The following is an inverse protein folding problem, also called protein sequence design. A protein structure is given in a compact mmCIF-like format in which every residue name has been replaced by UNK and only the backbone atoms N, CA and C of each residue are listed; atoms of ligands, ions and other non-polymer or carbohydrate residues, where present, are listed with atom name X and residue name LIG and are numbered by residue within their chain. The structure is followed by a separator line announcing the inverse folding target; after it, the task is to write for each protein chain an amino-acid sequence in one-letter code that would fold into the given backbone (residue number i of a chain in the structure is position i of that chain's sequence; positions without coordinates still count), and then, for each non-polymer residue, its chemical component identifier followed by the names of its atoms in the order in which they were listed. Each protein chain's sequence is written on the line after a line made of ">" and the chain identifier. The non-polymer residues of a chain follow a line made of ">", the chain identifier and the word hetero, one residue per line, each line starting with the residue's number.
data_IF_586573043782
#
_entry.id   IF_586573043782
#
_cell.length_a   1.000
_cell.length_b   1.000
_cell.length_c   1.000
_cell.angle_alpha   90.00
_cell.angle_beta   90.00
_cell.angle_gamma   90.00
#
_symmetry.space_group_name_H-M   'P 1'
#
loop_
_entity.id
_entity.type
_entity.pdbx_description
1 polymer ?
#
# COMPACT_ATOMS: atom_id res chain seq x y z
N UNK A 1 -39.69 26.27 -9.84
CA UNK A 1 -39.61 25.48 -9.60
C UNK A 1 -39.24 24.13 -10.05
N UNK A 2 -38.20 23.73 -9.93
CA UNK A 2 -37.41 22.57 -11.01
C UNK A 2 -36.69 21.56 -9.52
N UNK A 3 -37.60 20.54 -9.49
CA UNK A 3 -36.97 19.84 -8.47
C UNK A 3 -36.40 18.12 -8.94
N UNK A 4 -35.30 18.03 -9.14
CA UNK A 4 -34.43 16.75 -9.71
C UNK A 4 -33.83 16.90 -9.18
N UNK A 5 -33.76 15.83 -8.46
CA UNK A 5 -32.48 15.69 -7.29
C UNK A 5 -31.91 14.37 -7.85
N UNK A 6 -29.86 14.53 -8.50
CA UNK A 6 -29.50 13.98 -8.57
C UNK A 6 -29.67 12.62 -8.06
N UNK A 7 -29.91 11.50 -8.79
CA UNK A 7 -29.94 9.90 -8.39
C UNK A 7 -28.04 10.15 -8.88
N UNK A 8 -27.62 9.51 -7.50
CA UNK A 8 -26.08 8.49 -7.42
C UNK A 8 -26.27 7.60 -8.31
N UNK A 9 -25.20 7.06 -9.27
CA UNK A 9 -25.21 5.70 -9.87
C UNK A 9 -25.16 4.98 -8.85
N UNK A 10 -25.84 3.54 -9.74
CA UNK A 10 -26.02 2.26 -8.99
C UNK A 10 -23.89 1.91 -8.83
N UNK A 11 -23.46 2.18 -9.65
CA UNK A 11 -21.90 1.77 -9.75
C UNK A 11 -21.17 3.07 -8.82
N UNK A 12 -21.61 4.05 -8.27
CA UNK A 12 -20.80 5.31 -7.45
C UNK A 12 -21.44 4.42 -5.74
N UNK A 13 -22.65 3.81 -5.80
CA UNK A 13 -22.80 3.14 -4.77
C UNK A 13 -22.61 1.92 -4.39
N UNK A 14 -22.07 1.45 -5.48
CA UNK A 14 -21.42 -0.05 -5.01
C UNK A 14 -19.75 -0.05 -5.01
N UNK A 15 -19.25 0.99 -5.34
CA UNK A 15 -17.69 1.96 -5.30
C UNK A 15 -17.64 2.30 -3.82
N UNK A 16 -18.74 3.34 -2.98
CA UNK A 16 -18.90 3.81 -1.79
C UNK A 16 -18.91 2.40 -0.61
N UNK A 17 -19.61 1.10 -1.19
CA UNK A 17 -19.98 0.13 -0.12
C UNK A 17 -18.53 -0.93 -0.48
N UNK A 18 -17.83 -0.91 -1.70
CA UNK A 18 -16.64 -1.41 -1.66
C UNK A 18 -15.45 -0.88 -0.68
N UNK A 19 -15.66 0.45 -0.96
CA UNK A 19 -14.59 1.32 -0.07
C UNK A 19 -15.16 1.16 1.82
N UNK A 20 -16.39 1.27 1.70
CA UNK A 20 -17.02 1.01 3.46
C UNK A 20 -16.45 -0.35 3.94
N UNK A 21 -16.66 -1.11 3.21
CA UNK A 21 -16.28 -2.62 3.29
C UNK A 21 -14.63 -2.90 3.52
N UNK A 22 -13.76 -2.24 2.77
CA UNK A 22 -12.03 -2.10 2.61
C UNK A 22 -11.94 -1.30 4.21
N UNK A 23 -12.65 -0.25 4.31
CA UNK A 23 -12.11 0.43 5.32
C UNK A 23 -12.28 -0.06 6.92
N UNK A 24 -13.30 -1.68 7.05
CA UNK A 24 -13.52 -1.92 7.94
C UNK A 24 -14.76 -1.03 9.46
N UNK A 25 -14.92 0.51 8.49
CA UNK A 25 -15.96 1.26 9.00
C UNK A 25 -17.38 1.52 8.23
N UNK A 26 -17.63 1.47 9.06
CA UNK A 26 -19.10 1.51 8.72
C UNK A 26 -20.38 0.25 9.26
N UNK A 27 -21.59 -0.07 9.24
CA UNK A 27 -21.92 -1.13 9.29
C UNK A 27 -21.89 -2.57 8.10
N UNK A 28 -21.65 -2.27 7.31
CA UNK A 28 -21.22 -2.74 6.35
C UNK A 28 -20.19 -3.65 6.70
N UNK A 29 -19.00 -3.05 7.18
CA UNK A 29 -17.70 -3.45 7.43
C UNK A 29 -17.74 -3.96 8.79
N UNK A 30 -18.58 -3.79 9.71
CA UNK A 30 -18.73 -4.21 10.94
C UNK A 30 -19.21 -5.90 10.37
N UNK A 31 -20.42 -5.95 9.99
CA UNK A 31 -20.91 -7.13 9.62
C UNK A 31 -20.01 -8.07 9.24
N UNK A 32 -19.13 -7.66 8.29
CA UNK A 32 -17.88 -8.55 7.41
C UNK A 32 -16.87 -8.75 8.11
N UNK A 33 -16.56 -8.38 9.29
CA UNK A 33 -15.93 -8.24 9.94
C UNK A 33 -16.18 -9.71 10.82
N UNK A 34 -17.60 -9.26 11.48
CA UNK A 34 -18.32 -10.55 12.09
C UNK A 34 -18.57 -11.56 11.58
N UNK A 35 -18.68 -11.55 10.63
CA UNK A 35 -18.88 -13.14 9.55
C UNK A 35 -17.65 -13.46 8.77
N UNK A 36 -16.33 -12.95 9.05
CA UNK A 36 -15.10 -13.40 8.30
C UNK A 36 -14.46 -13.34 10.40
N UNK A 37 -14.39 -12.86 10.71
CA UNK A 37 -13.82 -13.30 12.26
C UNK A 37 -11.91 -12.43 12.14
N UNK A 38 -11.92 -11.66 13.31
CA UNK A 38 -11.51 -10.71 13.70
C UNK A 38 -9.75 -11.10 12.62
N UNK A 39 -9.36 -12.24 12.64
CA UNK A 39 -8.22 -12.56 12.03
C UNK A 39 -8.20 -13.27 10.59
N UNK A 40 -9.24 -12.97 10.03
CA UNK A 40 -9.30 -13.55 8.44
C UNK A 40 -9.77 -11.51 7.99
N UNK A 41 -10.58 -11.50 8.84
CA UNK A 41 -10.39 -9.67 8.03
C UNK A 41 -9.09 -9.26 8.46
N UNK A 42 -8.09 -9.26 9.89
CA UNK A 42 -6.95 -8.59 9.92
C UNK A 42 -5.93 -9.38 8.23
N UNK A 43 -6.19 -10.25 7.72
CA UNK A 43 -5.43 -10.96 6.50
C UNK A 43 -6.27 -10.30 5.24
N UNK A 44 -7.34 -10.14 5.66
CA UNK A 44 -7.89 -9.43 4.07
C UNK A 44 -7.37 -8.28 4.00
N UNK A 45 -7.47 -7.42 4.58
CA UNK A 45 -7.12 -5.62 5.27
C UNK A 45 -5.28 -5.85 4.54
N UNK A 46 -4.20 -6.86 5.35
CA UNK A 46 -3.47 -7.16 5.03
C UNK A 46 -2.35 -7.32 3.42
N UNK A 47 -3.43 -8.54 2.89
CA UNK A 47 -3.80 -8.42 1.14
C UNK A 47 -4.19 -7.30 0.36
N UNK A 48 -5.13 -6.41 0.90
CA UNK A 48 -5.56 -5.42 0.01
C UNK A 48 -4.28 -4.10 0.40
N UNK A 49 -3.63 -4.34 1.04
CA UNK A 49 -2.67 -3.43 1.93
C UNK A 49 -1.55 -3.55 0.57
N UNK A 50 -1.21 -4.82 0.67
CA UNK A 50 -0.01 -5.28 -0.10
C UNK A 50 -0.24 -5.42 -2.11
N UNK A 51 -1.65 -5.76 -2.27
CA UNK A 51 -2.20 -5.00 -3.63
C UNK A 51 -2.50 -3.61 -4.17
N UNK A 52 -2.78 -2.97 -2.73
CA UNK A 52 -2.97 -1.63 -3.34
C UNK A 52 -1.70 -0.71 -3.69
N UNK A 53 -0.38 -0.84 -2.58
CA UNK A 53 0.77 -0.66 -2.34
C UNK A 53 1.36 -0.45 -3.88
N UNK A 54 1.02 -1.51 -4.74
CA UNK A 54 1.89 -1.72 -6.03
C UNK A 54 1.25 -0.73 -6.69
N UNK A 55 -0.58 -0.67 -7.05
CA UNK A 55 -0.51 -0.24 -8.02
C UNK A 55 -0.90 1.62 -7.77
N UNK A 56 -0.82 2.25 -6.51
CA UNK A 56 -1.14 3.54 -5.80
C UNK A 56 0.32 3.99 -6.38
N UNK A 57 1.31 3.48 -5.98
CA UNK A 57 2.88 3.73 -6.04
C UNK A 57 3.55 4.56 -7.47
N UNK A 58 3.11 3.74 -8.37
CA UNK A 58 3.19 4.22 -9.64
C UNK A 58 2.18 5.22 -10.18
N UNK A 59 0.93 5.61 -9.93
CA UNK A 59 0.02 6.29 -10.38
C UNK A 59 0.88 7.71 -9.20
N UNK A 60 0.66 7.63 -7.95
CA UNK A 60 1.51 9.14 -7.32
C UNK A 60 2.89 9.40 -7.56
N UNK A 61 3.76 8.42 -8.25
CA UNK A 61 4.83 8.87 -9.01
C UNK A 61 4.55 9.46 -10.51
N UNK A 62 4.01 8.93 -11.40
CA UNK A 62 2.85 9.88 -12.34
C UNK A 62 2.57 11.33 -11.60
N UNK A 63 2.16 11.61 -10.70
CA UNK A 63 1.59 12.57 -10.27
C UNK A 63 2.18 13.68 -9.50
N UNK A 64 3.61 13.32 -9.65
CA UNK A 64 4.58 13.81 -8.98
C UNK A 64 4.69 13.81 -7.50
N UNK A 65 4.42 12.36 -6.89
CA UNK A 65 4.69 12.58 -5.23
C UNK A 65 5.91 12.68 -5.30
N UNK A 66 5.62 13.16 -3.99
CA UNK A 66 7.91 13.53 -3.74
C UNK A 66 8.47 12.26 -3.24
N UNK A 67 9.69 12.02 -3.24
CA UNK A 67 10.16 10.76 -3.16
C UNK A 67 11.29 10.96 -1.95
N UNK A 68 11.67 9.94 -1.43
CA UNK A 68 12.83 10.26 -0.14
C UNK A 68 13.49 8.70 -0.48
N UNK A 69 14.65 9.39 -0.85
CA UNK A 69 16.37 7.98 -0.84
C UNK A 69 16.43 7.23 0.05
N UNK A 70 16.67 6.21 0.32
CA UNK A 70 16.60 5.66 1.55
C UNK A 70 17.32 4.33 1.13
N UNK A 71 18.74 3.59 2.12
CA UNK A 71 19.08 2.46 1.82
C UNK A 71 19.05 1.52 2.37
N UNK A 72 18.25 0.30 1.72
CA UNK A 72 17.92 -0.98 2.40
C UNK A 72 19.14 -1.62 3.53
N UNK A 73 18.80 -2.07 4.88
CA UNK A 73 19.02 -2.31 5.63
C UNK A 73 19.17 -3.53 5.61
N UNK A 74 18.52 -4.15 5.81
CA UNK A 74 17.86 -5.60 5.98
C UNK A 74 16.49 -5.62 4.68
N UNK A 75 16.17 -6.94 3.91
CA UNK A 75 15.43 -7.78 3.24
C UNK A 75 15.39 -9.17 4.15
N UNK A 76 14.13 -9.32 4.35
CA UNK A 76 13.30 -10.68 4.46
C UNK A 76 12.44 -11.29 3.73
N UNK A 77 12.18 -12.80 3.25
CA UNK A 77 11.29 -13.12 2.53
C UNK A 77 10.35 -13.84 3.29
N UNK A 78 8.98 -13.01 3.21
CA UNK A 78 7.87 -13.96 4.12
C UNK A 78 7.33 -15.10 3.70
N UNK A 79 7.85 -15.53 2.14
CA UNK A 79 7.21 -16.89 1.78
C UNK A 79 6.07 -16.83 0.94
N UNK A 80 5.27 -15.49 0.86
CA UNK A 80 4.29 -14.82 0.32
C UNK A 80 4.71 -14.53 -1.31
N UNK A 81 3.40 -14.61 -1.82
CA UNK A 81 3.42 -13.86 -3.52
C UNK A 81 2.51 -14.02 -4.09
N UNK A 82 2.39 -12.44 -4.91
CA UNK A 82 1.37 -11.81 -5.43
C UNK A 82 1.53 -12.16 -7.11
N UNK A 83 0.84 -12.53 -7.17
CA UNK A 83 1.52 -12.58 -9.33
C UNK A 83 2.91 -13.14 -9.49
N UNK A 84 3.11 -14.02 -8.60
CA UNK A 84 4.30 -14.81 -8.39
C UNK A 84 5.51 -13.72 -7.98
N UNK A 85 4.95 -12.66 -7.81
CA UNK A 85 5.98 -11.31 -7.30
C UNK A 85 5.96 -11.77 -5.65
N UNK A 86 7.71 -11.88 -5.26
CA UNK A 86 7.75 -12.03 -3.79
C UNK A 86 7.15 -10.75 -2.79
N UNK A 87 6.74 -10.99 -1.72
CA UNK A 87 6.52 -10.05 -0.69
C UNK A 87 7.92 -10.17 0.41
N UNK A 88 8.14 -9.24 0.59
CA UNK A 88 9.50 -9.02 1.19
C UNK A 88 9.11 -8.20 2.35
N UNK A 89 9.61 -8.19 3.80
CA UNK A 89 10.03 -7.30 4.96
C UNK A 89 10.80 -6.68 4.77
N UNK A 90 10.76 -5.37 4.61
CA UNK A 90 12.25 -4.53 4.12
C UNK A 90 12.41 -3.47 5.75
N UNK A 91 13.58 -3.28 5.73
CA UNK A 91 14.33 -2.21 6.34
C UNK A 91 15.00 -1.24 5.82
N UNK A 92 14.99 0.08 6.00
CA UNK A 92 15.55 1.30 5.22
C UNK A 92 15.96 2.25 6.24
N UNK A 93 17.07 2.60 5.98
CA UNK A 93 17.59 3.90 6.33
C UNK A 93 17.48 5.16 5.14
N UNK A 94 16.72 6.05 5.41
CA UNK A 94 16.25 7.27 5.06
C UNK A 94 17.74 8.08 4.71
N UNK A 95 17.84 8.80 3.76
CA UNK A 95 19.39 9.42 3.54
C UNK A 95 19.13 10.79 4.52
N UNK A 96 17.87 11.07 5.19
CA UNK A 96 18.37 12.22 6.01
C UNK A 96 19.02 11.40 7.32
N UNK A 97 20.02 12.30 7.63
CA UNK A 97 20.47 11.77 9.11
C UNK A 97 19.83 11.86 10.11
N UNK A 98 18.21 12.09 10.31
CA UNK A 98 17.56 12.42 11.81
C UNK A 98 16.55 11.02 11.29
N UNK A 99 16.66 10.39 10.61
CA UNK A 99 15.35 9.55 10.58
C UNK A 99 15.68 8.54 10.84
N UNK A 100 14.84 7.68 11.82
CA UNK A 100 15.16 6.44 12.84
C UNK A 100 14.21 5.28 11.16
N UNK A 101 15.23 4.19 11.55
CA UNK A 101 14.87 2.78 10.35
C UNK A 101 13.77 2.53 9.82
N UNK A 102 12.79 2.58 9.06
CA UNK A 102 11.85 1.97 8.52
C UNK A 102 11.54 1.19 8.18
N UNK A 103 10.51 0.40 9.06
CA UNK A 103 10.26 -0.79 8.76
C UNK A 103 8.94 -1.38 7.87
N UNK A 104 8.90 -1.68 6.63
CA UNK A 104 7.96 -1.58 5.38
C UNK A 104 7.72 -3.23 4.86
N UNK A 105 6.78 -3.80 4.50
CA UNK A 105 6.14 -4.98 3.72
C UNK A 105 6.19 -4.32 2.24
N UNK A 106 6.29 -5.08 1.16
CA UNK A 106 6.49 -4.60 0.07
C UNK A 106 6.52 -5.56 -0.51
N UNK A 107 5.94 -5.46 -2.40
CA UNK A 107 6.14 -6.45 -3.74
C UNK A 107 6.99 -5.72 -3.95
N UNK A 108 7.99 -7.04 -4.24
CA UNK A 108 9.03 -6.60 -5.31
C UNK A 108 9.36 -7.59 -6.90
N UNK A 109 9.65 -6.64 -7.91
CA UNK A 109 9.82 -7.78 -8.92
C UNK A 109 10.66 -8.56 -8.63
N UNK A 110 10.54 -9.83 -9.32
CA UNK A 110 11.65 -10.59 -9.39
C UNK A 110 12.75 -10.78 -10.58
N UNK A 111 12.88 -9.59 -11.22
CA UNK A 111 13.79 -9.39 -11.91
C UNK A 111 14.73 -8.22 -11.10
N UNK A 112 13.96 -7.20 -10.08
CA UNK A 112 14.78 -6.66 -9.43
C UNK A 112 14.63 -6.53 -7.79
N UNK A 113 15.27 -7.52 -7.40
CA UNK A 113 14.95 -7.65 -5.84
C UNK A 113 16.01 -7.27 -5.41
N UNK A 114 15.85 -5.98 -4.33
CA UNK A 114 16.75 -4.82 -3.38
C UNK A 114 17.76 -5.71 -3.08
N UNK A 115 18.72 -5.46 -2.40
CA UNK A 115 20.08 -6.05 -1.64
C UNK A 115 20.10 -5.24 -0.57
N UNK A 116 20.80 -5.25 0.58
CA UNK A 116 21.23 -5.11 1.69
C UNK A 116 22.26 -4.02 0.67
N UNK A 117 22.28 -2.28 1.23
CA UNK A 117 23.34 -1.43 0.48
C UNK A 117 22.73 -0.67 -0.53
N UNK A 118 21.66 -1.58 -1.10
CA UNK A 118 21.26 -0.11 -2.88
C UNK A 118 20.43 0.73 -2.13
N UNK A 119 20.26 1.88 -3.45
CA UNK A 119 19.30 2.62 -2.87
C UNK A 119 18.28 2.75 -3.72
N UNK A 120 17.23 2.88 -2.52
CA UNK A 120 15.63 2.64 -3.11
C UNK A 120 15.12 4.32 -3.04
N UNK A 121 13.86 4.04 -3.26
CA UNK A 121 13.21 5.26 -3.11
C UNK A 121 11.89 4.90 -1.90
N UNK A 122 11.59 5.21 -1.54
CA UNK A 122 9.83 6.07 -0.98
C UNK A 122 9.15 6.86 -1.11
N UNK A 123 7.75 6.78 -1.14
CA UNK A 123 6.99 7.74 -0.95
C UNK A 123 5.96 7.58 0.18
N UNK A 124 5.90 8.46 0.67
CA UNK A 124 4.78 8.72 1.64
C UNK A 124 3.71 8.07 1.42
N UNK A 125 2.97 7.22 2.47
CA UNK A 125 1.80 6.54 2.46
C UNK A 125 0.24 7.57 2.77
N UNK A 126 -0.31 7.76 1.39
CA UNK A 126 -1.63 8.28 1.87
C UNK A 126 -2.65 8.01 2.71
N UNK A 127 -2.67 6.61 2.47
CA UNK A 127 -3.71 5.78 3.77
C UNK A 127 -3.09 5.80 4.80
N UNK A 128 -2.00 5.64 5.18
CA UNK A 128 -1.58 5.65 6.80
C UNK A 128 -0.49 6.95 6.83
N UNK A 129 -1.10 7.83 7.54
CA UNK A 129 -0.18 9.18 7.85
C UNK A 129 1.15 8.70 8.81
N UNK A 130 2.59 8.90 8.31
CA UNK A 130 3.43 8.46 8.76
C UNK A 130 4.00 7.19 7.80
N UNK A 131 3.76 6.38 7.30
CA UNK A 131 3.43 5.35 6.34
C UNK A 131 4.37 5.65 5.30
N UNK A 132 5.33 4.44 4.29
CA UNK A 132 6.15 4.79 3.60
C UNK A 132 5.48 3.84 2.64
N UNK A 133 5.43 4.11 1.33
CA UNK A 133 5.57 2.73 0.57
C UNK A 133 6.65 2.88 -0.53
N UNK A 134 7.36 1.82 -0.79
CA UNK A 134 8.39 1.34 -1.78
C UNK A 134 8.09 1.60 -3.00
N UNK A 135 8.74 2.23 -3.53
CA UNK A 135 8.70 3.17 -5.39
C UNK A 135 9.84 2.35 -6.04
N UNK A 136 11.09 1.60 -6.03
CA UNK A 136 11.54 1.06 -6.55
C UNK A 136 13.36 1.72 -5.94
N UNK A 137 13.57 0.96 -6.60
CA UNK A 137 15.18 1.51 -7.05
C UNK A 137 15.48 2.87 -7.80
N UNK A 138 16.00 3.96 -7.13
CA UNK A 138 16.04 5.14 -7.54
C UNK A 138 17.01 5.22 -9.17
N UNK A 139 17.22 4.41 -9.83
CA UNK A 139 17.47 4.68 -10.85
C UNK A 139 15.93 5.14 -12.12
N UNK A 140 15.64 6.30 -11.87
CA UNK A 140 14.75 6.78 -12.57
C UNK A 140 15.67 6.37 -14.08
N UNK A 141 14.87 5.60 -14.88
CA UNK A 141 14.94 5.96 -16.66
C UNK A 141 14.12 6.62 -16.90
#
# INVERSE_FOLDING_TARGET
>A
MGIFGKRRSREERAAEIAGKVADGKGFYGRMTRAALGGEDFARLQQTMDAYNSGINVQQLLATGAPTVSAVVVSISDTGKLVNFDPIVDLVVQPSSAVADRIALQTIVSKLRIPRTGDQVLLIADPTRPGGYLYAGDGTAR
#
